data_IF_283838574615
#
_entry.id   IF_283838574615
#
_cell.length_a   1.000
_cell.length_b   1.000
_cell.length_c   1.000
_cell.angle_alpha   90.00
_cell.angle_beta   90.00
_cell.angle_gamma   90.00
#
_symmetry.space_group_name_H-M   'P 1'
#
loop_
_entity.id
_entity.type
_entity.pdbx_description
1 polymer ?
#
# COMPACT_ATOMS: atom_id res chain seq x y z
N UNK A 1 -5.09 -10.60 2.84
CA UNK A 1 -4.97 -12.15 2.83
C UNK A 1 -6.04 -12.39 1.91
N UNK A 2 -5.97 -11.53 0.26
CA UNK A 2 -7.28 -11.92 -0.70
C UNK A 2 -6.74 -11.40 -1.85
N UNK A 3 -6.41 -11.23 -3.43
CA UNK A 3 -6.28 -10.89 -4.48
C UNK A 3 -6.55 -9.57 -4.13
N UNK A 4 -6.06 -8.81 -4.88
CA UNK A 4 -6.64 -7.32 -5.60
C UNK A 4 -7.70 -7.11 -6.02
N UNK A 5 -8.10 -8.29 -7.08
CA UNK A 5 -9.32 -8.02 -7.62
C UNK A 5 -10.62 -8.42 -6.50
N UNK A 6 -10.57 -9.11 -5.40
CA UNK A 6 -11.41 -9.35 -4.53
C UNK A 6 -11.34 -8.46 -4.01
N UNK A 7 -10.57 -7.53 -3.22
CA UNK A 7 -10.57 -6.73 -1.79
C UNK A 7 -10.94 -5.40 -2.40
N UNK A 8 -10.55 -4.93 -3.85
CA UNK A 8 -11.39 -3.82 -4.94
C UNK A 8 -10.17 -2.76 -4.40
N UNK A 9 -9.13 -2.59 -3.75
CA UNK A 9 -7.74 -2.20 -4.00
C UNK A 9 -6.47 -2.68 -5.04
N UNK A 10 -7.25 -2.32 -6.72
CA UNK A 10 -6.37 -2.53 -7.11
C UNK A 10 -4.97 -1.80 -7.78
N UNK A 11 -4.40 -0.50 -7.56
CA UNK A 11 -3.89 0.46 -8.09
C UNK A 11 -3.43 1.06 -7.25
N UNK A 12 -2.24 1.86 -6.95
CA UNK A 12 -2.47 3.56 -6.91
C UNK A 12 -3.70 3.81 -6.84
N UNK A 13 -3.68 4.21 -8.32
CA UNK A 13 -4.76 4.72 -8.83
C UNK A 13 -5.54 3.88 -9.66
N UNK A 14 -6.79 4.70 -9.41
CA UNK A 14 -8.39 3.45 -9.77
C UNK A 14 -8.63 4.61 -10.36
N UNK A 15 -9.71 4.06 -11.48
CA UNK A 15 -11.15 4.41 -11.76
C UNK A 15 -12.13 3.74 -11.84
N UNK A 16 -13.52 3.84 -10.89
CA UNK A 16 -14.49 3.00 -11.22
C UNK A 16 -15.76 3.21 -11.98
N UNK A 17 -16.06 2.72 -13.44
CA UNK A 17 -16.68 3.29 -14.56
C UNK A 17 -18.09 3.49 -14.14
N UNK A 18 -18.96 2.51 -13.14
CA UNK A 18 -19.92 2.79 -12.82
C UNK A 18 -20.43 3.68 -11.83
N UNK A 19 -19.60 3.97 -10.59
CA UNK A 19 -19.27 4.79 -9.71
C UNK A 19 -18.92 6.51 -10.42
N UNK A 20 -18.21 6.75 -11.44
CA UNK A 20 -17.19 7.63 -12.16
C UNK A 20 -16.74 8.16 -11.16
N UNK A 21 -15.97 7.44 -10.23
CA UNK A 21 -15.02 7.82 -9.04
C UNK A 21 -13.34 7.48 -9.34
N UNK A 22 -12.66 8.18 -9.06
CA UNK A 22 -11.47 7.87 -9.00
C UNK A 22 -10.47 8.15 -7.15
N UNK A 23 -9.86 6.88 -7.49
CA UNK A 23 -9.06 6.51 -5.83
C UNK A 23 -7.82 6.80 -6.47
N UNK A 24 -7.12 7.49 -5.52
CA UNK A 24 -5.51 7.78 -5.17
C UNK A 24 -5.23 8.20 -4.01
N UNK A 25 -3.80 8.24 -3.42
CA UNK A 25 -3.43 7.88 -1.83
C UNK A 25 -3.26 9.44 -1.22
N UNK A 26 -3.77 10.46 -2.10
CA UNK A 26 -4.50 11.59 -1.88
C UNK A 26 -5.83 11.76 -1.86
N UNK A 27 -6.59 11.05 -1.96
CA UNK A 27 -8.27 10.65 -2.42
C UNK A 27 -8.88 8.95 -2.09
N UNK A 28 -8.52 8.63 -0.84
CA UNK A 28 -8.62 7.21 -0.47
C UNK A 28 -10.02 7.05 0.81
N UNK A 29 -9.95 8.47 0.91
CA UNK A 29 -11.35 7.73 2.42
C UNK A 29 -12.60 7.58 2.26
N UNK A 30 -12.74 7.43 0.56
CA UNK A 30 -14.32 7.12 0.34
C UNK A 30 -14.17 5.20 1.01
N UNK A 31 -15.20 4.92 1.73
CA UNK A 31 -15.25 3.49 2.27
C UNK A 31 -15.87 3.05 0.63
N UNK A 32 -16.24 3.22 -0.47
CA UNK A 32 -16.64 2.43 -1.34
C UNK A 32 -15.38 1.54 -1.58
N UNK A 33 -14.11 2.05 -1.82
CA UNK A 33 -13.10 1.42 -2.37
C UNK A 33 -12.60 0.28 -1.42
N UNK A 34 -12.87 0.44 -0.18
CA UNK A 34 -12.20 -0.41 0.93
C UNK A 34 -13.44 -1.70 1.27
N UNK A 35 -14.60 -1.35 1.00
CA UNK A 35 -15.44 -2.31 1.81
C UNK A 35 -15.31 -4.01 0.75
N UNK A 36 -14.68 -3.94 -0.05
CA UNK A 36 -14.47 -5.30 -0.68
C UNK A 36 -14.35 -6.49 0.12
N UNK A 37 -13.30 -6.09 1.36
CA UNK A 37 -12.83 -7.07 1.97
C UNK A 37 -12.93 -6.54 3.62
N UNK A 38 -12.86 -7.42 4.76
CA UNK A 38 -12.68 -6.80 6.01
C UNK A 38 -11.15 -7.17 6.40
N UNK A 39 -10.73 -6.13 6.97
CA UNK A 39 -9.52 -6.27 7.44
C UNK A 39 -9.37 -7.09 8.48
N UNK A 40 -8.15 -7.27 9.29
CA UNK A 40 -7.75 -7.60 10.12
C UNK A 40 -7.86 -7.28 11.37
N UNK A 41 -8.02 -6.00 11.48
CA UNK A 41 -7.95 -5.25 12.54
C UNK A 41 -9.71 -4.99 12.90
N UNK A 42 -10.57 -5.63 12.11
CA UNK A 42 -12.29 -5.55 12.25
C UNK A 42 -12.13 -7.04 12.60
N UNK A 43 -11.63 -8.02 11.69
CA UNK A 43 -12.20 -9.09 11.79
C UNK A 43 -11.25 -9.59 13.91
N UNK A 44 -10.56 -8.65 14.87
CA UNK A 44 -9.97 -9.19 15.82
C UNK A 44 -10.99 -8.17 16.66
N UNK A 45 -11.81 -7.10 15.89
CA UNK A 45 -12.73 -6.39 16.72
C UNK A 45 -13.97 -7.85 17.14
N UNK A 46 -14.51 -8.13 15.72
CA UNK A 46 -15.68 -9.41 15.83
C UNK A 46 -15.28 -10.42 17.18
N UNK A 47 -13.91 -10.68 17.57
CA UNK A 47 -13.63 -11.50 18.81
C UNK A 47 -13.21 -11.07 19.73
N UNK A 48 -14.40 -9.52 20.34
CA UNK A 48 -13.85 -8.75 20.96
C UNK A 48 -13.13 -8.50 21.97
N UNK A 49 -11.56 -8.39 21.04
CA UNK A 49 -10.39 -7.98 20.94
C UNK A 49 -10.08 -6.06 20.67
N UNK A 50 -9.74 -5.24 21.57
CA UNK A 50 -9.18 -4.08 21.11
C UNK A 50 -8.04 -4.05 20.05
N UNK A 51 -8.24 -3.41 19.53
CA UNK A 51 -7.13 -3.21 18.16
C UNK A 51 -6.47 -1.89 17.84
N UNK A 52 -5.31 -1.46 17.26
CA UNK A 52 -5.09 0.05 16.95
C UNK A 52 -4.02 -0.33 15.86
N UNK A 53 -4.45 0.68 15.21
CA UNK A 53 -2.91 0.72 13.44
C UNK A 53 -2.76 2.40 13.57
N UNK A 54 -1.27 2.45 12.97
CA UNK A 54 -0.77 3.82 13.05
C UNK A 54 0.33 3.40 11.72
N UNK A 55 -0.71 4.51 10.77
CA UNK A 55 -0.24 4.70 9.55
C UNK A 55 -0.55 3.27 8.31
N UNK A 56 -1.39 2.57 8.77
CA UNK A 56 -1.75 1.58 8.01
C UNK A 56 -2.84 1.84 6.76
N UNK A 57 -2.77 1.48 5.57
CA UNK A 57 -3.69 2.27 5.09
C UNK A 57 -4.98 1.70 4.92
N UNK A 58 -5.67 2.17 5.05
CA UNK A 58 -7.03 2.03 5.15
C UNK A 58 -8.30 2.05 6.39
N UNK A 59 -6.92 2.21 7.61
CA UNK A 59 -6.62 1.89 8.36
C UNK A 59 -7.96 3.15 9.30
N UNK A 60 -7.58 4.00 9.10
CA UNK A 60 -8.24 5.62 8.61
C UNK A 60 -9.59 5.49 8.06
N UNK A 61 -9.97 4.49 7.23
CA UNK A 61 -11.25 4.44 6.78
C UNK A 61 -12.68 3.79 7.55
N UNK A 62 -13.62 4.42 7.35
CA UNK A 62 -15.00 3.50 7.75
C UNK A 62 -15.11 2.62 7.04
N UNK A 63 -14.51 1.19 7.20
CA UNK A 63 -14.95 0.17 6.81
C UNK A 63 -16.11 -0.45 7.12
N UNK A 64 -17.45 -0.72 6.52
CA UNK A 64 -18.27 -1.99 7.11
C UNK A 64 -19.05 -0.44 8.61
N UNK A 65 -19.37 0.51 7.94
CA UNK A 65 -19.54 1.24 9.65
C UNK A 65 -18.35 1.19 11.15
N UNK A 66 -17.17 0.92 10.41
CA UNK A 66 -16.27 0.32 11.92
C UNK A 66 -14.80 0.81 11.07
N UNK A 67 -14.07 1.38 12.04
CA UNK A 67 -12.68 1.11 12.14
C UNK A 67 -11.68 0.91 13.62
N UNK A 68 -10.38 0.49 13.38
CA UNK A 68 -9.66 -0.22 14.29
C UNK A 68 -10.23 0.56 15.63
N UNK A 69 -10.43 0.23 17.22
CA UNK A 69 -10.20 0.74 18.29
C UNK A 69 -9.37 2.00 18.66
N UNK A 70 -8.25 2.13 18.43
CA UNK A 70 -7.15 3.19 18.51
C UNK A 70 -6.90 3.33 16.85
N UNK A 71 -6.52 4.18 16.15
CA UNK A 71 -6.00 4.79 15.27
C UNK A 71 -5.44 6.38 14.89
N UNK A 72 -4.69 6.51 13.93
CA UNK A 72 -4.35 8.17 13.50
C UNK A 72 -4.64 8.09 11.64
N UNK A 73 -5.68 9.26 11.87
CA UNK A 73 -5.27 9.64 10.27
C UNK A 73 -3.92 9.75 9.41
N UNK A 74 -3.77 8.94 8.29
CA UNK A 74 -2.17 9.54 7.77
C UNK A 74 -1.58 10.52 7.89
N UNK A 75 -0.30 10.42 8.32
CA UNK A 75 0.09 11.81 8.91
C UNK A 75 1.79 10.74 8.48
N UNK A 76 2.12 11.68 7.34
CA UNK A 76 3.68 11.18 6.95
C UNK A 76 5.00 12.02 7.77
N UNK A 77 4.43 13.32 8.22
CA UNK A 77 5.16 13.87 9.24
C UNK A 77 4.97 13.26 10.88
N UNK A 78 4.84 12.30 11.06
CA UNK A 78 5.14 11.14 12.66
C UNK A 78 5.68 10.70 12.55
N UNK A 79 6.63 11.21 13.61
CA UNK A 79 8.47 10.29 13.34
C UNK A 79 8.02 8.66 13.72
N UNK A 80 8.75 7.85 13.46
CA UNK A 80 8.49 6.39 13.59
C UNK A 80 8.48 6.62 15.27
N UNK A 81 9.38 7.45 15.88
CA UNK A 81 8.98 7.34 17.62
C UNK A 81 7.67 7.89 18.25
N UNK A 82 7.14 8.85 17.83
CA UNK A 82 5.87 8.71 17.82
C UNK A 82 5.19 7.73 17.78
N UNK A 83 5.53 7.40 16.68
CA UNK A 83 4.60 6.21 15.68
C UNK A 83 4.33 5.04 16.76
N UNK A 84 5.50 4.60 17.41
CA UNK A 84 5.95 3.61 18.26
C UNK A 84 5.57 3.89 19.63
N UNK A 85 5.88 4.93 20.44
CA UNK A 85 5.30 5.23 21.63
C UNK A 85 3.96 5.24 21.72
N UNK A 86 2.77 5.88 20.63
CA UNK A 86 1.82 5.81 20.74
C UNK A 86 1.22 4.28 20.59
N UNK A 87 1.64 3.37 19.85
CA UNK A 87 1.15 1.74 19.88
C UNK A 87 1.47 1.27 20.58
N UNK A 88 2.79 1.46 21.25
CA UNK A 88 2.86 0.74 22.51
C UNK A 88 2.14 0.81 23.81
N UNK A 89 2.04 2.32 23.97
CA UNK A 89 0.83 2.30 24.80
C UNK A 89 -0.45 2.02 24.89
N UNK A 90 -1.04 2.17 23.62
CA UNK A 90 -2.33 1.22 23.51
C UNK A 90 -1.87 -0.35 23.42
N UNK A 91 -1.17 -0.46 23.32
CA UNK A 91 -0.60 -2.48 23.46
C UNK A 91 -0.83 -2.85 24.90
N UNK A 92 0.36 -1.83 25.99
CA UNK A 92 0.19 -1.89 27.77
C UNK A 92 -0.79 -1.52 28.16
N UNK A 93 -2.01 -0.50 27.77
CA UNK A 93 -3.03 -0.38 27.92
C UNK A 93 -2.87 1.17 29.09
N UNK A 94 -4.28 1.67 30.06
CA UNK A 94 -4.27 2.35 30.62
C UNK A 94 -4.17 2.19 32.39
N UNK A 95 -4.62 1.15 32.25
CA UNK A 95 -5.07 0.47 33.81
C UNK A 95 -6.72 0.90 33.50
N UNK A 96 -7.48 2.14 32.91
CA UNK A 96 -8.53 1.81 32.54
C UNK A 96 -8.69 0.90 31.19
N UNK A 97 -8.18 0.71 30.35
CA UNK A 97 -8.25 0.29 29.12
C UNK A 97 -7.39 -0.98 29.22
N UNK A 98 -8.01 -2.47 28.95
CA UNK A 98 -7.17 -2.96 28.33
C UNK A 98 -5.97 -2.91 27.20
N UNK A 99 -5.10 -3.47 27.22
CA UNK A 99 -4.25 -3.59 25.85
C UNK A 99 -4.75 -3.89 24.90
N UNK A 100 -4.81 -3.95 23.53
CA UNK A 100 -5.23 -4.18 22.15
C UNK A 100 -4.16 -5.37 21.86
N UNK A 101 -4.88 -6.15 21.12
CA UNK A 101 -4.64 -7.50 20.87
C UNK A 101 -3.97 -7.76 19.43
N UNK A 102 -4.25 -6.84 18.50
CA UNK A 102 -3.95 -6.75 17.26
C UNK A 102 -3.23 -5.17 17.19
N UNK A 103 -2.18 -4.59 16.02
CA UNK A 103 -1.56 -4.03 16.24
C UNK A 103 -0.91 -3.64 14.93
N UNK A 104 -0.70 -2.32 14.31
CA UNK A 104 -0.31 -2.58 13.13
C UNK A 104 0.66 -0.95 13.04
N UNK A 105 1.61 -1.08 12.07
CA UNK A 105 2.53 0.12 12.16
C UNK A 105 3.30 -0.18 11.17
N UNK A 106 3.16 1.05 10.56
CA UNK A 106 3.79 1.84 9.16
C UNK A 106 4.91 2.05 9.07
N UNK A 107 5.69 2.60 8.24
CA UNK A 107 7.06 3.49 7.97
C UNK A 107 7.43 3.53 6.57
N UNK A 108 7.66 4.61 5.98
CA UNK A 108 7.76 4.68 4.24
C UNK A 108 9.13 4.56 3.70
N UNK A 109 10.30 4.23 4.93
CA UNK A 109 11.63 3.86 4.36
C UNK A 109 11.75 2.21 4.21
N UNK A 110 11.90 1.46 3.25
CA UNK A 110 13.33 2.05 2.35
C UNK A 110 12.75 2.56 1.56
N UNK A 111 10.99 2.67 0.75
CA UNK A 111 10.42 2.86 -0.27
C UNK A 111 10.84 3.74 -1.03
N UNK A 112 10.75 5.34 0.17
CA UNK A 112 10.63 6.55 -0.40
C UNK A 112 12.26 6.86 -0.52
N UNK A 113 12.97 6.47 -0.22
CA UNK A 113 14.57 6.70 -0.52
C UNK A 113 14.98 5.85 -1.73
N UNK A 114 14.38 4.52 -2.02
CA UNK A 114 14.41 3.90 -3.38
C UNK A 114 13.97 4.18 -4.37
N UNK A 115 12.61 5.31 -4.43
CA UNK A 115 11.93 5.90 -5.33
C UNK A 115 13.11 7.00 -5.51
N UNK A 116 13.58 8.04 -4.70
CA UNK A 116 14.56 8.94 -5.07
C UNK A 116 15.87 8.93 -5.54
N UNK A 117 16.65 7.86 -5.13
CA UNK A 117 18.09 7.62 -5.94
C UNK A 117 17.72 6.52 -6.70
N UNK A 118 16.89 5.16 -6.50
CA UNK A 118 16.89 3.97 -7.24
C UNK A 118 17.64 3.10 -6.07
N UNK A 119 17.49 1.99 -6.37
CA UNK A 119 17.86 0.47 -5.11
C UNK A 119 19.44 1.01 -5.89
N UNK A 120 20.09 0.97 -6.48
CA UNK A 120 21.25 0.46 -7.30
C UNK A 120 22.28 1.67 -6.74
N UNK A 121 21.67 3.07 -6.04
CA UNK A 121 22.29 3.76 -5.65
C UNK A 121 23.26 3.10 -3.54
N UNK A 122 24.08 2.63 -3.94
CA UNK A 122 24.63 1.76 -2.99
C UNK A 122 24.58 2.56 -1.44
N UNK A 123 25.25 4.14 -1.95
CA UNK A 123 25.59 4.92 -0.62
C UNK A 123 23.92 5.75 0.09
N UNK A 124 23.41 5.66 -0.58
CA UNK A 124 21.47 6.41 -0.21
C UNK A 124 21.10 5.23 0.51
N UNK A 125 20.76 3.91 -0.08
CA UNK A 125 20.27 2.78 0.10
C UNK A 125 20.77 2.78 1.67
N UNK A 126 22.28 2.20 1.69
CA UNK A 126 22.87 2.32 3.10
C UNK A 126 22.37 2.76 3.92
N UNK A 127 21.89 4.44 3.83
CA UNK A 127 21.61 5.14 4.87
C UNK A 127 20.14 5.15 5.16
N UNK A 128 19.19 4.50 4.21
CA UNK A 128 17.90 4.43 4.48
C UNK A 128 17.62 2.59 5.14
N UNK A 129 18.80 2.10 4.65
CA UNK A 129 18.56 0.76 5.41
C UNK A 129 19.11 0.90 6.47
N UNK A 130 20.28 1.85 7.02
CA UNK A 130 20.61 2.02 8.51
C UNK A 130 19.57 2.26 9.42
N UNK A 131 18.66 3.36 8.99
CA UNK A 131 17.83 3.77 9.20
C UNK A 131 16.45 2.73 9.73
N UNK A 132 16.37 2.02 8.85
CA UNK A 132 15.11 0.93 9.10
C UNK A 132 15.55 -0.31 10.31
N UNK A 133 17.06 -0.51 10.36
CA UNK A 133 17.71 -1.38 11.25
C UNK A 133 17.52 -0.82 12.50
N UNK A 134 17.72 1.15 12.64
CA UNK A 134 18.04 1.29 13.90
C UNK A 134 16.34 1.71 14.26
N UNK A 135 15.38 1.59 13.40
CA UNK A 135 14.11 1.44 14.03
C UNK A 135 13.55 0.39 14.86
N UNK A 136 14.15 -0.78 13.57
CA UNK A 136 13.74 -1.92 14.30
C UNK A 136 14.62 -2.43 15.90
N UNK A 137 15.51 -1.52 16.31
CA UNK A 137 16.40 -1.67 17.17
C UNK A 137 15.13 -0.54 18.14
N UNK A 138 14.92 0.32 18.03
CA UNK A 138 13.87 0.83 19.15
C UNK A 138 13.01 -0.09 19.08
N UNK A 139 12.23 -0.37 18.13
CA UNK A 139 11.28 -1.51 18.08
C UNK A 139 11.49 -2.25 19.63
N UNK A 140 12.36 -2.99 18.99
CA UNK A 140 12.70 -3.80 20.15
C UNK A 140 12.94 -3.62 21.49
N UNK A 141 13.81 -2.32 21.56
CA UNK A 141 13.76 -1.85 22.78
C UNK A 141 12.78 -1.13 23.41
N UNK A 142 11.75 -0.24 23.34
CA UNK A 142 10.79 -0.06 23.49
C UNK A 142 9.75 -1.12 23.88
N UNK A 143 9.50 -2.19 23.02
CA UNK A 143 8.71 -4.04 23.57
C UNK A 143 9.32 -4.62 25.02
N UNK A 144 11.17 -4.53 24.97
CA UNK A 144 12.03 -4.90 26.35
C UNK A 144 11.48 -3.60 27.21
N UNK A 145 11.15 -2.32 27.13
CA UNK A 145 11.07 -0.99 28.07
C UNK A 145 9.71 -1.45 28.62
N UNK A 146 8.68 -1.69 27.98
CA UNK A 146 7.23 -1.78 28.01
C UNK A 146 6.90 -3.03 28.78
N UNK A 147 7.95 -3.69 29.10
CA UNK A 147 7.46 -5.84 29.01
C UNK A 147 6.89 -6.86 28.22
N UNK A 148 6.75 -5.80 26.96
CA UNK A 148 6.20 -6.57 25.58
C UNK A 148 7.14 -7.72 24.96
N UNK A 149 8.17 -7.47 25.17
CA UNK A 149 9.58 -8.13 24.37
C UNK A 149 8.93 -9.79 24.98
N UNK A 150 9.13 -11.18 24.14
CA UNK A 150 8.92 -12.42 24.23
C UNK A 150 7.38 -12.27 24.68
N UNK A 151 6.57 -11.31 24.52
CA UNK A 151 4.80 -11.47 24.53
C UNK A 151 4.11 -11.36 23.96
N UNK A 152 4.60 -10.83 22.91
CA UNK A 152 3.96 -9.98 21.50
C UNK A 152 4.50 -11.10 19.96
N UNK A 153 4.02 -11.60 19.36
CA UNK A 153 4.26 -12.29 17.90
C UNK A 153 4.24 -11.24 17.27
N UNK A 154 5.75 -10.68 17.06
CA UNK A 154 6.28 -9.28 16.13
C UNK A 154 6.38 -10.06 14.77
N UNK A 155 5.47 -9.12 13.23
CA UNK A 155 5.83 -9.89 12.04
C UNK A 155 6.38 -8.12 11.69
N UNK A 156 7.74 -8.45 10.69
CA UNK A 156 7.82 -7.41 9.93
C UNK A 156 8.05 -7.81 8.34
N UNK A 157 7.77 -7.04 7.67
CA UNK A 157 7.49 -6.96 6.60
C UNK A 157 7.63 -5.91 5.29
N UNK A 158 7.66 -6.09 4.19
CA UNK A 158 7.68 -4.88 3.51
C UNK A 158 6.20 -5.23 2.63
N UNK A 159 5.51 -4.36 1.78
CA UNK A 159 4.59 -4.41 0.82
C UNK A 159 5.15 -5.06 -0.48
N UNK A 160 6.27 -4.53 -1.03
CA UNK A 160 6.54 -5.18 -2.47
C UNK A 160 8.42 -4.76 -2.24
N UNK A 161 9.27 -4.96 -3.76
CA UNK A 161 11.00 -4.48 -3.66
C UNK A 161 10.60 -3.06 -4.44
N UNK A 162 11.62 -2.83 -5.06
CA UNK A 162 12.58 -2.35 -5.28
C UNK A 162 13.46 -1.92 -6.65
N UNK A 163 13.17 -1.50 -7.99
CA UNK A 163 13.97 -2.19 -9.12
C UNK A 163 14.15 -0.51 -9.95
N UNK A 164 15.95 -0.82 -9.89
CA UNK A 164 16.45 0.58 -10.84
C UNK A 164 15.48 0.85 -12.22
N UNK A 165 14.98 2.25 -12.44
CA UNK A 165 14.48 2.72 -13.45
C UNK A 165 15.82 3.59 -14.33
N UNK A 166 15.62 3.49 -15.84
CA UNK A 166 16.56 4.43 -16.63
C UNK A 166 15.75 5.17 -17.70
N UNK A 167 16.13 6.38 -17.91
CA UNK A 167 15.33 7.31 -19.27
C UNK A 167 15.49 6.02 -20.85
N UNK A 168 16.65 5.60 -20.49
CA UNK A 168 17.02 4.72 -21.61
C UNK A 168 15.66 3.61 -21.77
N UNK A 169 15.20 3.20 -20.69
CA UNK A 169 14.27 1.99 -21.21
C UNK A 169 12.63 2.45 -20.44
N UNK A 170 12.73 3.89 -21.00
CA UNK A 170 11.04 4.45 -21.10
C UNK A 170 10.46 3.89 -22.48
N UNK A 171 9.22 3.70 -22.14
CA UNK A 171 8.46 2.97 -23.54
C UNK A 171 7.06 4.25 -23.55
N UNK A 172 7.07 4.78 -24.60
CA UNK A 172 6.36 6.28 -24.74
C UNK A 172 4.87 5.62 -25.32
N UNK A 173 3.99 5.71 -24.62
CA UNK A 173 2.71 5.30 -25.08
C UNK A 173 2.30 5.98 -26.27
N UNK A 174 2.23 7.27 -26.54
CA UNK A 174 2.11 8.09 -27.51
C UNK A 174 2.64 8.01 -29.19
N UNK A 175 3.61 6.75 -29.09
CA UNK A 175 4.66 6.22 -30.12
C UNK A 175 3.68 5.62 -30.92
N UNK A 176 2.65 4.46 -30.46
CA UNK A 176 1.87 3.87 -30.83
C UNK A 176 0.03 4.13 -30.58
N UNK A 177 -0.23 5.00 -29.80
CA UNK A 177 -1.52 5.35 -29.35
C UNK A 177 -2.06 6.48 -29.57
N UNK A 178 -2.75 7.07 -29.98
CA UNK A 178 -2.97 8.63 -29.58
C UNK A 178 -3.68 8.19 -28.04
N UNK A 179 -3.50 9.66 -27.10
CA UNK A 179 -4.64 10.28 -26.36
C UNK A 179 -6.33 9.40 -26.05
N UNK A 180 -6.86 10.26 -26.84
CA UNK A 180 -7.92 10.46 -27.44
C UNK A 180 -8.48 9.32 -27.26
N UNK A 181 -8.13 8.05 -27.83
CA UNK A 181 -8.37 6.54 -27.76
C UNK A 181 -8.57 5.65 -26.62
N UNK A 182 -7.79 6.13 -25.29
CA UNK A 182 -8.16 5.45 -24.25
C UNK A 182 -8.41 6.77 -22.87
N UNK A 183 -8.98 6.03 -21.87
CA UNK A 183 -8.89 7.05 -20.49
C UNK A 183 -7.32 5.88 -19.47
N UNK A 184 -6.71 6.73 -19.90
CA UNK A 184 -5.30 6.73 -18.68
C UNK A 184 -5.75 5.95 -17.38
N UNK A 185 -5.65 4.74 -16.57
CA UNK A 185 -6.33 4.36 -15.15
C UNK A 185 -4.97 4.69 -14.28
N UNK A 186 -3.71 4.42 -14.67
CA UNK A 186 -2.29 3.37 -13.77
C UNK A 186 -1.74 3.63 -14.89
N UNK A 187 -0.46 4.28 -15.10
CA UNK A 187 0.34 4.57 -15.75
C UNK A 187 2.00 3.60 -15.64
N UNK A 188 2.48 3.41 -14.45
CA UNK A 188 3.85 2.90 -14.56
C UNK A 188 3.69 2.20 -13.04
N UNK A 189 4.73 1.25 -12.51
CA UNK A 189 5.46 0.45 -13.60
C UNK A 189 4.24 -0.34 -14.70
N UNK A 190 2.87 -0.53 -14.33
CA UNK A 190 2.18 -1.62 -15.39
C UNK A 190 1.07 -0.53 -15.28
N UNK A 191 1.07 -0.30 -16.85
CA UNK A 191 -0.01 0.80 -17.16
C UNK A 191 -1.48 -0.21 -17.30
N UNK A 192 -2.06 0.66 -16.82
CA UNK A 192 -3.89 0.47 -17.04
C UNK A 192 -4.51 1.24 -18.04
N UNK A 193 -5.25 0.64 -19.35
CA UNK A 193 -6.04 1.66 -20.06
C UNK A 193 -7.59 1.23 -20.07
N UNK A 194 -8.52 2.02 -20.32
CA UNK A 194 -9.61 1.69 -20.82
C UNK A 194 -10.21 2.29 -21.77
N UNK A 195 -10.00 1.28 -23.15
CA UNK A 195 -10.02 2.14 -24.12
C UNK A 195 -11.97 2.80 -24.39
N UNK A 196 -11.53 4.13 -25.27
CA UNK A 196 -12.78 4.74 -25.80
C UNK A 196 -13.43 4.24 -26.55
N UNK A 197 -12.83 3.62 -27.40
CA UNK A 197 -13.77 2.47 -28.66
C UNK A 197 -13.26 1.35 -28.51
N UNK A 198 -13.45 0.51 -29.87
CA UNK A 198 -12.70 -1.00 -30.26
C UNK A 198 -11.29 -1.52 -29.07
N UNK A 199 -11.79 -2.19 -28.20
CA UNK A 199 -10.43 -3.04 -27.24
C UNK A 199 -9.65 -3.27 -28.14
N UNK A 200 -10.16 -4.21 -28.94
CA UNK A 200 -9.21 -5.44 -29.88
C UNK A 200 -8.50 -4.20 -30.52
N UNK A 201 -9.04 -3.61 -31.44
CA UNK A 201 -8.26 -2.27 -32.07
C UNK A 201 -7.27 -1.79 -31.02
N UNK A 202 -7.45 -1.41 -29.70
CA UNK A 202 -6.28 -0.62 -29.18
C UNK A 202 -5.29 -1.63 -28.81
N UNK A 203 -5.83 -3.11 -28.42
CA UNK A 203 -5.04 -4.20 -28.04
C UNK A 203 -3.52 -4.57 -29.42
N UNK A 204 -4.22 -4.63 -30.44
CA UNK A 204 -3.44 -4.69 -31.76
C UNK A 204 -2.57 -4.24 -31.96
N UNK A 205 -2.24 -2.65 -31.25
CA UNK A 205 -1.71 -1.61 -31.68
C UNK A 205 -0.50 -1.47 -30.14
N UNK A 206 -1.45 -1.76 -28.99
CA UNK A 206 -0.18 -1.82 -27.83
C UNK A 206 0.78 -3.26 -28.16
N UNK A 207 -0.27 -4.48 -28.31
CA UNK A 207 0.82 -5.67 -28.35
C UNK A 207 2.32 -5.21 -30.01
N UNK A 208 2.22 -4.37 -30.37
CA UNK A 208 3.25 -4.29 -31.01
C UNK A 208 3.74 -2.52 -31.22
N UNK A 209 3.31 -2.28 -29.68
CA UNK A 209 4.18 -0.99 -29.06
C UNK A 209 5.65 -0.99 -29.17
N UNK A 210 5.96 -1.91 -28.42
CA UNK A 210 7.44 -1.56 -28.15
C UNK A 210 8.38 -3.31 -27.47
N UNK A 211 9.04 -3.48 -28.07
CA UNK A 211 9.73 -5.25 -27.78
C UNK A 211 9.50 -5.89 -26.52
N UNK A 212 9.58 -4.46 -25.57
CA UNK A 212 9.83 -5.14 -24.25
C UNK A 212 8.76 -4.45 -23.57
N UNK A 213 7.30 -4.59 -23.96
CA UNK A 213 6.52 -4.67 -23.78
C UNK A 213 5.64 -5.80 -24.06
N UNK A 214 4.51 -6.35 -23.07
CA UNK A 214 3.23 -7.40 -23.64
C UNK A 214 1.98 -6.40 -22.64
N UNK A 215 1.09 -6.38 -24.25
CA UNK A 215 -0.51 -5.98 -23.53
C UNK A 215 -1.22 -7.05 -23.52
N UNK A 216 -2.55 -7.48 -22.39
CA UNK A 216 -3.26 -8.21 -22.21
C UNK A 216 -4.56 -7.28 -22.48
N UNK A 217 -5.07 -8.44 -23.19
CA UNK A 217 -7.13 -8.11 -22.52
C UNK A 217 -7.03 -8.28 -20.90
N UNK A 218 -8.03 -7.84 -20.08
CA UNK A 218 -7.79 -8.15 -19.04
C UNK A 218 -8.41 -9.69 -18.36
N UNK A 219 -9.15 -10.47 -19.63
CA UNK A 219 -9.51 -12.04 -19.75
C UNK A 219 -8.26 -12.80 -20.30
N UNK A 220 -7.07 -12.21 -20.32
CA UNK A 220 -6.00 -12.83 -21.22
C UNK A 220 -4.98 -12.71 -20.28
N UNK A 221 -5.23 -12.15 -19.31
CA UNK A 221 -3.85 -11.99 -18.09
C UNK A 221 -3.80 -13.42 -17.37
N UNK A 222 -2.24 -13.89 -17.58
CA UNK A 222 -2.01 -14.86 -16.91
C UNK A 222 -2.78 -15.47 -15.30
N UNK A 223 -3.88 -16.59 -15.13
CA UNK A 223 -4.28 -16.50 -14.42
C UNK A 223 -3.55 -16.77 -12.71
N UNK A 224 -2.37 -16.82 -13.08
CA UNK A 224 -1.76 -16.66 -11.51
C UNK A 224 -1.57 -15.23 -11.05
N UNK A 225 -1.86 -14.29 -11.66
CA UNK A 225 -1.78 -12.75 -11.10
C UNK A 225 -2.98 -12.56 -10.48
#
# INVERSE_FOLDING_TARGET
GLYAESHGILASSMYDPISHKHFSPRNDSDPMWWNGAEPLWLTALDTGYKTAAVMWPGSDVTIGNRTPTHFFPYNPGMTFRQRLENITNWMTGNGQEQGVKFAALYWEEPDRSGHAFGPDNTTEMEKAMKEVDDDIGLLVSELNRTGLWGRVNLLVTSDHGMAQCSADRLIRLDDCLHPDNYTLVDLTPVAALIPNRDPEKIFKLLSKCHANMMAYLKEEIPDRL
#
